data_IF_408014246714
#
_entry.id   IF_408014246714
#
_cell.length_a   1.000
_cell.length_b   1.000
_cell.length_c   1.000
_cell.angle_alpha   90.00
_cell.angle_beta   90.00
_cell.angle_gamma   90.00
#
_symmetry.space_group_name_H-M   'P 1'
#
loop_
_entity.id
_entity.type
_entity.pdbx_description
1 polymer ?
#
# COMPACT_ATOMS: atom_id res chain seq x y z
N UNK A 1 -3.12 -20.81 -1.47
CA UNK A 1 -2.36 -19.38 -1.95
C UNK A 1 -1.96 -19.82 -3.16
N UNK A 2 -1.74 -19.74 -4.54
CA UNK A 2 -0.47 -20.23 -5.23
C UNK A 2 0.54 -18.77 -5.19
N UNK A 3 1.38 -18.79 -4.45
CA UNK A 3 2.19 -17.92 -4.36
C UNK A 3 2.86 -17.40 -5.49
N UNK A 4 2.84 -16.30 -5.78
CA UNK A 4 3.32 -15.75 -7.48
C UNK A 4 4.36 -15.04 -6.72
N UNK A 5 5.37 -14.67 -7.92
CA UNK A 5 6.63 -13.82 -7.69
C UNK A 5 6.13 -12.27 -8.34
N UNK A 6 6.69 -11.68 -6.96
CA UNK A 6 6.51 -10.14 -7.93
C UNK A 6 7.49 -9.69 -8.71
N UNK A 7 8.05 -10.12 -8.84
CA UNK A 7 9.53 -10.25 -10.12
C UNK A 7 8.67 -10.77 -11.72
N UNK A 8 8.96 -10.09 -12.60
CA UNK A 8 8.93 -10.00 -13.82
C UNK A 8 8.08 -8.99 -14.53
N UNK A 9 7.56 -9.46 -16.38
CA UNK A 9 6.63 -7.69 -16.58
C UNK A 9 5.37 -8.15 -16.04
N UNK A 10 4.63 -6.92 -16.96
CA UNK A 10 3.45 -6.32 -16.38
C UNK A 10 2.79 -5.46 -15.12
N UNK A 11 4.50 -4.46 -14.95
CA UNK A 11 3.98 -3.37 -14.20
C UNK A 11 4.15 -1.98 -14.85
N UNK A 12 3.17 -0.75 -14.36
CA UNK A 12 3.10 0.30 -14.73
C UNK A 12 2.54 0.83 -13.99
N UNK A 13 3.03 2.28 -14.23
CA UNK A 13 3.11 3.15 -13.28
C UNK A 13 2.43 4.01 -13.08
N UNK A 14 0.81 3.86 -12.33
CA UNK A 14 0.10 4.84 -11.80
C UNK A 14 -0.03 6.56 -11.74
N UNK A 15 1.34 6.71 -10.77
CA UNK A 15 1.58 7.89 -10.29
C UNK A 15 3.28 7.78 -10.00
N UNK A 16 3.96 9.16 -10.49
CA UNK A 16 4.57 9.65 -9.48
C UNK A 16 4.94 10.91 -9.22
N UNK A 17 6.03 11.64 -8.38
CA UNK A 17 6.40 12.77 -8.23
C UNK A 17 7.46 12.81 -7.69
N UNK A 18 8.55 13.89 -8.15
CA UNK A 18 9.91 14.18 -8.10
C UNK A 18 10.45 15.21 -6.80
N UNK A 19 10.78 15.71 -7.26
CA UNK A 19 11.17 17.77 -6.45
C UNK A 19 9.83 18.64 -7.16
N UNK A 20 9.24 19.01 -6.69
CA UNK A 20 7.89 20.22 -6.63
C UNK A 20 8.64 21.17 -6.45
N UNK A 21 8.87 22.20 -8.03
CA UNK A 21 9.87 23.48 -8.27
C UNK A 21 8.58 24.62 -7.25
N UNK A 22 7.25 24.55 -7.60
CA UNK A 22 6.55 25.04 -6.89
C UNK A 22 6.45 25.60 -5.06
N UNK A 23 6.37 24.07 -4.53
CA UNK A 23 6.52 23.72 -3.46
C UNK A 23 7.78 23.89 -3.05
N UNK A 24 8.83 23.90 -3.96
CA UNK A 24 10.23 23.58 -3.38
C UNK A 24 10.27 22.95 -2.04
N UNK A 25 9.96 21.57 -2.72
CA UNK A 25 9.70 20.60 -1.87
C UNK A 25 10.17 18.91 -2.88
N UNK A 26 10.86 18.11 -2.03
CA UNK A 26 10.35 16.32 -2.28
C UNK A 26 9.82 15.82 -2.42
N UNK A 27 9.18 14.82 -2.50
CA UNK A 27 8.17 14.06 -2.28
C UNK A 27 8.21 13.56 -1.15
N UNK A 28 9.08 13.19 -0.71
CA UNK A 28 9.36 12.34 0.51
C UNK A 28 9.78 13.54 1.73
N UNK A 29 9.70 15.14 1.82
CA UNK A 29 9.18 15.95 2.39
C UNK A 29 8.21 16.52 2.89
N UNK A 30 7.50 16.10 1.52
CA UNK A 30 5.46 16.03 1.72
C UNK A 30 5.18 15.18 2.35
N UNK A 31 5.90 13.99 2.02
CA UNK A 31 5.64 12.89 2.82
C UNK A 31 6.07 13.09 4.41
N UNK A 32 7.02 12.75 4.98
CA UNK A 32 7.00 13.52 5.96
C UNK A 32 6.25 14.28 6.83
N UNK A 33 5.36 15.06 6.41
CA UNK A 33 4.31 16.51 5.89
C UNK A 33 3.09 15.80 6.79
N UNK A 34 2.86 14.25 5.62
CA UNK A 34 1.51 14.31 5.98
C UNK A 34 1.90 12.42 6.57
N UNK A 35 2.65 12.47 8.22
CA UNK A 35 2.86 11.98 9.04
C UNK A 35 3.12 10.41 7.93
N UNK A 36 3.52 10.51 6.90
CA UNK A 36 3.94 8.94 6.02
C UNK A 36 3.08 8.72 4.60
N UNK A 37 1.94 9.26 5.67
CA UNK A 37 0.97 9.11 4.47
C UNK A 37 0.94 9.02 2.74
N UNK A 38 0.92 8.62 1.77
CA UNK A 38 0.58 8.80 0.69
C UNK A 38 -0.72 7.74 -0.13
N UNK A 39 -1.46 8.90 -0.29
CA UNK A 39 -2.98 8.54 -1.00
C UNK A 39 -2.69 8.49 -2.19
N UNK A 40 -3.19 7.26 -3.20
CA UNK A 40 -2.98 7.49 -4.12
C UNK A 40 -4.71 6.67 -4.85
N UNK A 41 -5.51 7.06 -5.58
CA UNK A 41 -6.85 6.81 -6.26
C UNK A 41 -6.10 5.86 -7.29
N UNK A 42 -7.39 4.86 -6.98
CA UNK A 42 -7.14 3.26 -8.29
C UNK A 42 -7.78 3.57 -9.00
N UNK A 43 -7.10 3.66 -10.38
CA UNK A 43 -8.21 4.07 -11.76
C UNK A 43 -9.32 3.49 -11.91
N UNK A 44 -10.48 4.34 -12.32
CA UNK A 44 -11.17 3.15 -12.91
C UNK A 44 -11.26 2.30 -13.59
N UNK A 45 -10.28 2.86 -14.86
CA UNK A 45 -9.91 2.01 -15.43
C UNK A 45 -9.38 0.67 -15.88
N UNK A 46 -9.28 0.32 -14.30
CA UNK A 46 -8.36 -0.75 -14.15
C UNK A 46 -9.85 -2.04 -13.88
N UNK A 47 -9.66 -3.60 -14.33
CA UNK A 47 -9.94 -4.04 -14.29
C UNK A 47 -10.13 -4.81 -12.64
N UNK A 48 -11.43 -5.36 -12.88
CA UNK A 48 -11.94 -6.14 -11.18
C UNK A 48 -11.19 -7.35 -11.54
N UNK A 49 -10.56 -7.60 -10.08
CA UNK A 49 -9.39 -9.03 -10.11
C UNK A 49 -8.01 -8.35 -8.88
N UNK A 50 -7.03 -9.21 -8.13
CA UNK A 50 -6.27 -9.31 -7.85
C UNK A 50 -5.12 -8.43 -8.59
N UNK A 51 -4.38 -7.48 -7.78
CA UNK A 51 -3.49 -7.09 -8.51
C UNK A 51 -2.67 -6.40 -6.90
N UNK A 52 -1.39 -6.43 -7.49
CA UNK A 52 -0.63 -6.01 -6.73
C UNK A 52 -0.17 -4.45 -6.65
N UNK A 53 0.08 -3.91 -5.50
CA UNK A 53 0.26 -2.34 -5.72
C UNK A 53 1.78 -2.05 -5.04
N UNK A 54 2.81 -1.48 -5.82
CA UNK A 54 4.13 -1.14 -5.33
C UNK A 54 4.73 -0.16 -5.08
N UNK A 55 4.14 0.23 -3.93
CA UNK A 55 5.02 2.06 -3.67
C UNK A 55 6.78 1.79 -3.43
N UNK A 56 7.25 3.11 -4.06
CA UNK A 56 8.52 3.06 -4.26
C UNK A 56 8.93 4.41 -3.62
N UNK A 57 9.94 4.52 -2.79
CA UNK A 57 10.81 5.88 -2.47
C UNK A 57 12.43 5.41 -2.99
N UNK A 58 12.48 6.62 -3.59
CA UNK A 58 13.84 6.73 -3.76
C UNK A 58 14.82 7.48 -2.67
N UNK A 59 15.43 7.49 -2.19
CA UNK A 59 16.24 8.43 -1.35
C UNK A 59 17.81 8.96 -1.87
N UNK A 60 17.48 9.84 -2.54
CA UNK A 60 19.06 10.18 -3.16
C UNK A 60 20.53 11.02 -2.58
N UNK A 61 20.59 10.66 -0.79
CA UNK A 61 21.37 11.27 -0.61
C UNK A 61 22.48 10.63 -0.72
N UNK A 62 22.88 9.59 -1.35
CA UNK A 62 24.07 9.35 -2.12
C UNK A 62 23.90 8.91 -3.50
N UNK A 63 23.35 9.46 -4.32
CA UNK A 63 23.14 8.58 -5.22
C UNK A 63 24.00 9.38 -6.26
N UNK A 64 24.75 10.50 -6.05
CA UNK A 64 25.50 11.07 -6.73
C UNK A 64 26.91 10.18 -6.35
N UNK A 65 27.54 9.40 -5.46
CA UNK A 65 28.16 8.63 -5.31
C UNK A 65 27.95 6.92 -5.75
N UNK A 66 26.69 7.05 -6.67
CA UNK A 66 26.41 5.52 -7.06
C UNK A 66 25.72 4.94 -6.17
N UNK A 67 25.23 5.28 -5.54
CA UNK A 67 24.20 4.49 -4.21
C UNK A 67 22.79 5.18 -3.84
N UNK A 68 22.61 5.18 -4.53
CA UNK A 68 20.69 5.66 -5.19
C UNK A 68 20.00 4.01 -4.16
N UNK A 69 19.17 5.08 -2.83
CA UNK A 69 18.57 3.48 -1.88
C UNK A 69 17.03 3.54 -2.22
N UNK A 70 16.82 2.27 -2.84
CA UNK A 70 15.42 2.11 -2.92
C UNK A 70 14.53 1.67 -1.67
N UNK A 71 13.35 1.80 -1.46
CA UNK A 71 12.66 1.78 -0.28
C UNK A 71 11.00 1.12 -0.66
N UNK A 72 11.07 -0.18 -0.84
CA UNK A 72 9.52 -0.73 -1.74
C UNK A 72 8.92 -1.59 -0.60
N UNK A 73 7.48 -1.70 -1.05
CA UNK A 73 6.36 -2.54 0.22
C UNK A 73 5.53 -2.82 -1.80
N UNK A 74 4.81 -3.52 -0.99
CA UNK A 74 3.96 -4.51 -2.19
C UNK A 74 2.42 -4.74 -1.46
N UNK A 75 1.32 -4.28 -1.73
CA UNK A 75 -0.04 -4.53 -1.33
C UNK A 75 -0.38 -5.39 -2.27
N UNK A 76 -1.36 -6.46 -1.83
CA UNK A 76 -2.14 -7.67 -2.62
C UNK A 76 -3.60 -6.75 -2.26
N UNK A 77 -4.55 -6.26 -3.46
CA UNK A 77 -5.46 -5.32 -3.41
C UNK A 77 -6.09 -6.37 -4.40
N UNK A 78 -7.68 -6.16 -3.74
CA UNK A 78 -8.70 -7.18 -4.49
C UNK A 78 -9.57 -5.83 -5.10
N UNK A 79 -9.53 -5.69 -6.67
CA UNK A 79 -10.20 -4.41 -7.06
C UNK A 79 -11.67 -4.87 -6.94
N UNK A 80 -12.71 -4.58 -6.72
CA UNK A 80 -14.25 -5.10 -7.21
C UNK A 80 -14.07 -4.41 -8.73
N UNK A 81 -15.02 -4.81 -9.32
CA UNK A 81 -15.36 -4.38 -10.73
C UNK A 81 -15.60 -5.48 -11.83
N UNK A 82 -15.89 -4.91 -13.24
CA UNK A 82 -15.86 -5.97 -13.91
C UNK A 82 -14.56 -6.59 -14.81
N UNK A 83 -14.58 -7.71 -14.51
CA UNK A 83 -13.35 -7.98 -15.52
C UNK A 83 -13.26 -7.71 -17.06
N UNK A 84 -12.39 -7.02 -17.71
CA UNK A 84 -12.32 -6.28 -18.84
C UNK A 84 -10.55 -6.36 -19.63
N UNK A 85 -10.35 -6.72 -20.35
CA UNK A 85 -8.86 -6.76 -20.54
C UNK A 85 -8.26 -5.25 -20.31
N UNK A 86 -7.13 -5.44 -20.26
CA UNK A 86 -6.13 -4.24 -20.16
C UNK A 86 -5.32 -3.99 -20.78
N UNK A 87 -5.00 -2.59 -21.63
CA UNK A 87 -4.15 -3.04 -22.41
C UNK A 87 -3.62 -1.53 -22.12
N UNK A 88 -2.23 -2.17 -21.92
CA UNK A 88 -0.74 -1.24 -20.95
C UNK A 88 -0.12 -0.66 -22.72
N UNK A 89 0.46 0.65 -22.75
CA UNK A 89 1.56 1.03 -24.05
C UNK A 89 2.71 -0.24 -23.80
N UNK A 90 2.95 -0.06 -25.00
CA UNK A 90 4.76 -1.27 -24.71
C UNK A 90 5.60 -0.07 -23.64
N UNK A 91 5.74 1.06 -24.39
CA UNK A 91 6.53 1.81 -23.47
C UNK A 91 5.91 2.01 -21.65
N UNK A 92 5.12 1.82 -21.52
CA UNK A 92 4.35 2.05 -20.16
C UNK A 92 4.86 0.53 -19.19
N UNK A 93 4.93 -0.10 -20.08
CA UNK A 93 4.87 -1.82 -19.31
C UNK A 93 6.24 -2.26 -19.19
N UNK A 94 6.70 -1.92 -18.03
CA UNK A 94 8.16 -2.91 -17.13
C UNK A 94 8.10 -4.32 -16.51
N UNK A 95 9.61 -4.70 -16.69
CA UNK A 95 9.42 -5.49 -15.68
C UNK A 95 10.27 -5.20 -14.30
N UNK A 96 10.14 -5.58 -13.52
CA UNK A 96 11.19 -5.53 -12.33
C UNK A 96 11.50 -7.07 -11.88
N UNK A 97 12.57 -7.09 -11.71
CA UNK A 97 13.84 -5.95 -11.73
C UNK A 97 14.06 -5.62 -13.48
N UNK A 98 14.07 -4.34 -13.64
CA UNK A 98 14.69 -3.89 -14.69
C UNK A 98 13.77 -2.66 -15.35
N UNK A 99 13.15 -2.22 -14.30
CA UNK A 99 12.63 -1.29 -14.79
C UNK A 99 12.86 0.23 -14.55
N UNK A 100 14.50 0.08 -14.10
CA UNK A 100 15.23 1.61 -14.03
C UNK A 100 17.20 1.11 -14.55
N UNK A 101 18.03 1.52 -14.68
CA UNK A 101 18.98 1.58 -15.51
C UNK A 101 19.43 2.33 -14.14
N UNK A 102 21.30 1.47 -13.98
CA UNK A 102 21.70 2.22 -12.94
C UNK A 102 22.46 3.76 -13.38
N UNK A 103 22.87 4.07 -14.63
CA UNK A 103 23.16 5.33 -15.48
C UNK A 103 22.30 6.41 -15.42
N UNK A 104 20.59 5.59 -15.19
CA UNK A 104 20.08 7.11 -15.31
C UNK A 104 20.09 8.16 -14.51
N UNK A 105 19.61 10.00 -15.38
CA UNK A 105 19.78 10.79 -15.05
C UNK A 105 19.04 11.05 -13.25
N UNK A 106 17.98 10.64 -13.03
CA UNK A 106 17.09 10.26 -11.90
C UNK A 106 18.18 9.40 -10.46
N UNK A 107 18.68 8.67 -10.92
CA UNK A 107 19.83 7.71 -10.17
C UNK A 107 21.31 8.32 -9.74
N UNK A 108 22.07 8.91 -10.90
CA UNK A 108 22.84 9.58 -10.16
C UNK A 108 22.71 11.00 -10.01
N UNK A 109 21.51 11.63 -9.44
CA UNK A 109 21.66 13.03 -9.64
C UNK A 109 22.07 13.31 -8.18
N UNK A 110 22.87 14.75 -8.14
CA UNK A 110 23.72 15.15 -7.12
C UNK A 110 22.83 16.37 -6.67
N UNK A 111 22.01 15.78 -5.40
CA UNK A 111 20.57 16.88 -4.83
C UNK A 111 21.94 17.91 -3.86
N UNK A 112 23.23 17.81 -3.36
CA UNK A 112 24.16 19.10 -3.08
C UNK A 112 25.16 19.51 -4.09
N UNK A 113 24.72 19.83 -5.39
CA UNK A 113 25.24 20.63 -6.76
C UNK A 113 24.78 22.11 -6.40
N UNK A 114 25.82 22.67 -6.45
CA UNK A 114 25.28 24.44 -6.57
C UNK A 114 24.19 24.74 -7.69
N UNK A 115 24.07 23.87 -8.83
CA UNK A 115 23.18 24.33 -9.36
C UNK A 115 22.30 22.83 -9.93
N UNK A 116 21.53 22.20 -9.18
CA UNK A 116 21.00 21.03 -9.60
C UNK A 116 20.27 21.38 -11.02
N UNK A 117 19.69 20.14 -11.77
CA UNK A 117 18.97 20.09 -13.23
C UNK A 117 17.82 20.11 -12.47
N UNK A 118 16.67 20.94 -12.85
CA UNK A 118 15.45 20.52 -12.72
C UNK A 118 14.73 20.39 -14.20
N UNK A 119 13.35 20.14 -14.86
CA UNK A 119 12.74 19.24 -13.86
C UNK A 119 13.70 17.90 -13.43
N UNK A 120 13.32 17.31 -11.86
CA UNK A 120 13.92 16.62 -11.30
C UNK A 120 13.72 14.94 -12.28
N UNK A 121 14.65 14.11 -13.08
CA UNK A 121 14.02 13.12 -14.26
C UNK A 121 14.00 11.77 -13.40
N UNK A 122 12.83 11.44 -12.74
CA UNK A 122 11.90 10.84 -12.47
C UNK A 122 12.30 9.56 -12.85
N UNK A 123 13.14 8.53 -12.08
CA UNK A 123 12.59 7.45 -12.95
C UNK A 123 12.08 6.10 -13.47
N UNK A 124 12.13 5.28 -14.34
CA UNK A 124 11.21 4.13 -14.57
C UNK A 124 10.23 4.80 -16.10
N UNK A 125 9.14 4.00 -16.18
CA UNK A 125 8.35 4.42 -17.18
C UNK A 125 7.53 5.66 -16.65
N UNK A 126 7.25 6.16 -17.75
CA UNK A 126 6.22 7.57 -16.99
C UNK A 126 4.77 7.04 -16.95
N UNK A 127 4.11 7.76 -16.01
CA UNK A 127 3.00 7.37 -15.95
C UNK A 127 2.12 6.57 -16.66
N UNK A 128 0.97 5.91 -16.62
CA UNK A 128 -0.01 5.55 -17.28
C UNK A 128 -1.43 5.05 -16.40
N UNK A 129 -2.41 5.82 -16.93
CA UNK A 129 -3.60 5.98 -16.17
C UNK A 129 -4.56 5.56 -17.21
N UNK A 130 -4.92 3.78 -16.65
CA UNK A 130 -6.23 3.15 -17.42
C UNK A 130 -7.13 3.77 -17.82
N UNK A 131 -7.56 4.25 -19.05
CA UNK A 131 -9.13 4.91 -19.11
C UNK A 131 -10.33 4.35 -18.40
N UNK A 132 -11.07 5.01 -18.35
CA UNK A 132 -12.04 4.66 -17.40
C UNK A 132 -12.89 4.55 -18.74
N UNK A 133 -13.97 3.38 -19.07
CA UNK A 133 -14.29 2.81 -20.61
C UNK A 133 -15.83 3.78 -19.80
N UNK A 134 -15.56 5.32 -20.11
CA UNK A 134 -17.28 5.90 -20.41
C UNK A 134 -17.87 4.75 -21.61
N UNK A 135 -18.86 4.17 -20.72
CA UNK A 135 -19.76 3.35 -21.96
C UNK A 135 -20.32 4.30 -22.81
N UNK A 136 -19.62 3.50 -24.58
CA UNK A 136 -20.33 3.82 -25.55
C UNK A 136 -21.57 3.50 -25.87
N UNK A 137 -22.90 4.37 -25.43
CA UNK A 137 -23.97 4.65 -25.86
C UNK A 137 -24.60 2.67 -26.63
N UNK A 138 -24.80 1.59 -25.38
CA UNK A 138 -25.47 0.34 -26.47
C UNK A 138 -26.82 1.38 -26.43
N UNK A 139 -27.06 1.43 -27.78
CA UNK A 139 -28.66 2.33 -28.13
C UNK A 139 -29.65 1.39 -28.37
N UNK A 140 -30.50 1.81 -27.30
CA UNK A 140 -31.73 1.25 -26.72
C UNK A 140 -32.39 0.23 -28.18
N UNK A 141 -32.47 -0.73 -27.96
CA UNK A 141 -32.36 -2.21 -28.04
C UNK A 141 -33.61 -2.25 -27.00
N UNK A 142 -34.95 -2.66 -27.47
CA UNK A 142 -36.13 -2.59 -25.95
C UNK A 142 -35.37 -4.75 -26.07
N UNK A 143 -35.60 -4.72 -24.98
CA UNK A 143 -35.68 -6.29 -24.98
C UNK A 143 -34.94 -6.36 -23.69
N UNK A 144 -36.13 -7.16 -22.95
CA UNK A 144 -36.16 -7.46 -21.04
C UNK A 144 -34.84 -8.39 -21.22
N UNK A 145 -33.77 -8.27 -20.87
CA UNK A 145 -32.74 -9.23 -20.01
C UNK A 145 -32.30 -8.14 -19.29
N UNK A 146 -32.16 -8.69 -17.92
CA UNK A 146 -31.34 -8.48 -16.92
C UNK A 146 -29.82 -8.15 -17.09
N UNK A 147 -28.91 -7.96 -17.53
CA UNK A 147 -27.68 -7.55 -17.81
C UNK A 147 -27.05 -8.58 -16.84
N UNK A 148 -25.82 -9.54 -17.17
CA UNK A 148 -24.99 -10.55 -16.28
C UNK A 148 -23.89 -8.85 -15.95
N UNK A 149 -24.57 -8.59 -14.95
CA UNK A 149 -23.29 -7.61 -13.45
C UNK A 149 -22.47 -9.05 -12.93
N UNK A 150 -21.95 -9.59 -13.55
CA UNK A 150 -21.09 -10.52 -12.95
C UNK A 150 -19.54 -9.45 -12.75
N UNK A 151 -19.92 -8.88 -11.34
CA UNK A 151 -18.54 -8.16 -10.96
C UNK A 151 -17.78 -9.15 -10.44
N UNK A 152 -16.58 -9.37 -10.58
CA UNK A 152 -15.87 -9.84 -9.70
C UNK A 152 -15.81 -9.80 -8.43
N UNK A 153 -15.93 -10.75 -7.55
CA UNK A 153 -15.81 -11.16 -6.36
C UNK A 153 -14.90 -11.56 -5.84
N UNK A 154 -13.65 -11.09 -4.62
CA UNK A 154 -12.62 -11.70 -3.77
C UNK A 154 -13.05 -13.25 -3.53
N UNK A 155 -12.92 -14.04 -3.54
CA UNK A 155 -12.89 -15.66 -3.50
C UNK A 155 -11.75 -16.16 -2.42
N UNK A 156 -10.34 -15.96 -2.52
CA UNK A 156 -9.60 -16.41 -1.72
C UNK A 156 -8.65 -14.96 -1.24
N UNK A 157 -7.97 -15.07 0.16
CA UNK A 157 -6.99 -13.86 0.49
C UNK A 157 -7.63 -13.32 1.32
N UNK A 158 -9.32 -13.49 1.61
CA UNK A 158 -9.85 -12.72 2.63
C UNK A 158 -9.70 -12.95 4.26
N UNK A 159 -9.89 -12.00 5.12
CA UNK A 159 -10.00 -12.29 6.42
C UNK A 159 -11.01 -12.93 6.55
N UNK A 160 -10.73 -14.45 7.36
CA UNK A 160 -12.14 -15.51 7.92
C UNK A 160 -12.90 -14.59 8.51
N UNK A 161 -14.21 -14.89 8.22
CA UNK A 161 -15.52 -13.83 9.31
C UNK A 161 -14.87 -14.37 10.92
N UNK A 162 -14.54 -15.46 11.08
CA UNK A 162 -14.37 -16.27 12.62
C UNK A 162 -13.23 -16.14 13.17
N UNK A 163 -12.83 -15.14 12.23
CA UNK A 163 -10.88 -14.87 13.05
C UNK A 163 -11.43 -13.98 14.49
N UNK A 164 -10.50 -14.16 15.38
CA UNK A 164 -10.17 -13.54 16.62
C UNK A 164 -9.20 -12.18 16.26
N UNK A 165 -8.47 -12.38 16.07
CA UNK A 165 -7.50 -11.13 16.39
C UNK A 165 -6.84 -11.64 14.58
N UNK A 166 -6.34 -9.99 14.44
CA UNK A 166 -5.08 -10.07 13.53
C UNK A 166 -4.21 -9.14 13.27
N UNK A 167 -2.77 -9.60 13.46
CA UNK A 167 -1.70 -9.13 13.31
C UNK A 167 -0.69 -8.82 12.31
N UNK A 168 -1.01 -7.75 11.18
CA UNK A 168 -0.68 -7.48 9.46
C UNK A 168 -1.16 -8.67 8.84
N UNK A 169 0.00 -9.73 8.27
CA UNK A 169 -0.71 -10.97 7.39
C UNK A 169 -0.88 -12.29 8.40
N UNK A 170 -1.31 -12.14 9.92
CA UNK A 170 -1.45 -13.50 10.31
C UNK A 170 -2.76 -12.64 10.90
N UNK A 171 -3.70 -14.30 11.58
CA UNK A 171 -4.81 -13.97 11.75
C UNK A 171 -4.55 -14.96 12.84
N UNK A 172 -5.35 -15.24 13.66
CA UNK A 172 -5.51 -15.69 14.87
C UNK A 172 -7.03 -16.49 15.22
N UNK A 173 -6.58 -17.93 14.84
CA UNK A 173 -8.28 -18.58 14.92
C UNK A 173 -8.90 -19.16 16.05
N UNK A 174 -9.68 -19.76 16.40
CA UNK A 174 -10.67 -20.15 17.53
C UNK A 174 -9.53 -21.67 18.02
N UNK A 175 -8.48 -21.95 18.63
CA UNK A 175 -8.35 -23.36 18.81
C UNK A 175 -9.41 -24.49 19.28
N UNK A 176 -8.91 -25.79 19.08
CA UNK A 176 -9.87 -26.79 19.13
C UNK A 176 -10.77 -26.72 20.52
N UNK A 177 -11.91 -27.12 20.71
CA UNK A 177 -12.61 -26.82 21.52
C UNK A 177 -12.25 -28.21 22.54
N UNK A 178 -11.92 -28.41 23.86
CA UNK A 178 -11.76 -29.55 24.97
C UNK A 178 -12.85 -29.47 26.14
N UNK A 179 -12.98 -30.74 26.55
CA UNK A 179 -13.54 -31.69 27.66
C UNK A 179 -12.42 -32.21 28.53
N UNK A 180 -11.35 -32.53 28.29
CA UNK A 180 -10.91 -33.21 28.42
C UNK A 180 -9.04 -32.94 28.96
N UNK A 181 -8.14 -33.22 29.85
CA UNK A 181 -6.81 -32.77 30.64
C UNK A 181 -6.01 -32.72 28.68
N UNK A 182 -6.31 -33.73 28.52
CA UNK A 182 -5.36 -33.58 27.18
C UNK A 182 -5.67 -33.10 25.72
N UNK A 183 -7.12 -33.00 25.98
CA UNK A 183 -7.46 -31.65 24.57
C UNK A 183 -7.16 -30.33 25.30
N UNK A 184 -7.32 -30.16 26.26
CA UNK A 184 -6.63 -28.45 26.90
C UNK A 184 -4.97 -28.63 26.80
N UNK A 185 -4.44 -29.40 27.02
CA UNK A 185 -2.96 -29.24 26.93
C UNK A 185 -2.55 -29.39 25.73
N UNK A 186 -3.38 -29.73 24.41
CA UNK A 186 -3.45 -29.99 23.08
C UNK A 186 -3.81 -28.36 22.64
N UNK A 187 -4.90 -28.09 23.02
CA UNK A 187 -5.51 -26.62 22.77
C UNK A 187 -4.36 -25.81 22.91
N UNK A 188 -3.83 -25.89 24.10
CA UNK A 188 -2.58 -24.86 24.80
C UNK A 188 -1.75 -24.50 23.50
N UNK A 189 -0.93 -25.91 23.50
CA UNK A 189 0.04 -26.23 22.36
C UNK A 189 -0.18 -25.45 20.53
N UNK A 190 -1.66 -26.19 20.21
CA UNK A 190 -2.19 -25.02 19.39
C UNK A 190 -1.81 -23.84 19.16
N UNK A 191 -2.25 -23.14 20.40
CA UNK A 191 -2.48 -21.77 20.67
C UNK A 191 -1.18 -20.99 20.51
N UNK A 192 -0.24 -21.68 21.29
CA UNK A 192 0.96 -20.98 21.46
C UNK A 192 1.95 -21.22 20.14
N UNK A 193 1.64 -22.37 19.49
CA UNK A 193 2.19 -22.90 17.40
C UNK A 193 1.53 -21.64 16.80
N UNK A 194 0.39 -21.24 17.07
CA UNK A 194 -0.50 -19.47 16.40
C UNK A 194 0.42 -18.39 16.80
N UNK A 195 1.03 -18.37 18.15
CA UNK A 195 1.41 -17.46 18.63
C UNK A 195 3.10 -16.90 17.85
N UNK A 196 3.83 -18.15 17.60
CA UNK A 196 5.18 -18.22 17.02
C UNK A 196 4.61 -17.81 15.68
N UNK A 197 3.68 -18.64 14.96
CA UNK A 197 3.69 -18.13 13.35
C UNK A 197 3.01 -16.55 13.22
N UNK A 198 2.45 -15.87 15.01
CA UNK A 198 1.92 -14.17 14.39
C UNK A 198 3.01 -13.57 14.71
N UNK A 199 4.67 -13.98 15.11
CA UNK A 199 5.68 -13.62 15.57
C UNK A 199 6.60 -13.66 14.26
N UNK A 200 6.35 -14.39 13.27
CA UNK A 200 6.88 -15.16 12.22
C UNK A 200 6.54 -14.30 11.07
N UNK A 201 5.39 -14.00 11.18
CA UNK A 201 4.81 -13.19 10.27
C UNK A 201 5.18 -11.39 10.78
N UNK A 202 5.34 -11.00 11.29
CA UNK A 202 4.81 -9.62 12.15
C UNK A 202 6.10 -8.83 11.38
N UNK A 203 5.59 -7.54 10.52
CA UNK A 203 6.27 -6.73 9.92
C UNK A 203 7.40 -5.74 11.10
N UNK A 204 7.60 -4.68 10.32
CA UNK A 204 8.57 -3.33 11.65
C UNK A 204 7.72 -3.11 11.80
N UNK A 205 6.48 -3.34 11.72
CA UNK A 205 5.50 -1.80 12.10
C UNK A 205 5.22 -2.41 13.71
N UNK A 206 5.28 -4.01 13.57
CA UNK A 206 5.40 -4.35 14.98
C UNK A 206 4.39 -5.81 15.31
N UNK A 207 4.22 -6.34 16.72
CA UNK A 207 3.48 -7.42 16.50
C UNK A 207 2.75 -7.29 18.22
N UNK A 208 2.04 -6.12 18.64
CA UNK A 208 1.10 -5.88 19.57
C UNK A 208 -0.20 -6.70 19.89
N UNK A 209 -0.37 -7.52 18.23
CA UNK A 209 -1.87 -8.20 18.72
C UNK A 209 -1.11 -9.93 18.78
N UNK A 210 -0.04 -9.87 18.51
CA UNK A 210 0.60 -11.35 18.63
C UNK A 210 0.55 -11.31 20.41
N UNK A 211 1.22 -10.45 21.50
CA UNK A 211 1.14 -10.31 22.48
C UNK A 211 -0.38 -10.41 22.93
N UNK A 212 -1.28 -10.05 22.65
CA UNK A 212 -2.71 -10.12 22.24
C UNK A 212 -3.18 -11.59 22.85
N UNK A 213 -2.84 -11.89 21.84
CA UNK A 213 -3.19 -13.53 21.95
C UNK A 213 -2.08 -14.53 22.33
N UNK A 214 -1.12 -14.21 22.67
CA UNK A 214 -0.17 -14.73 23.94
C UNK A 214 -1.09 -14.75 25.32
N UNK A 215 -1.76 -13.74 25.77
CA UNK A 215 -2.74 -13.86 26.70
C UNK A 215 -3.66 -14.63 27.27
N UNK A 216 -4.54 -14.81 25.30
CA UNK A 216 -5.29 -15.86 25.18
C UNK A 216 -4.77 -17.21 25.70
N UNK A 217 -3.54 -17.62 25.23
CA UNK A 217 -2.97 -18.84 25.18
C UNK A 217 -2.53 -18.57 26.66
N UNK A 218 -2.12 -17.90 27.39
CA UNK A 218 -1.52 -17.55 28.61
C UNK A 218 -2.63 -18.27 29.65
N UNK A 219 -4.28 -17.73 29.40
CA UNK A 219 -5.73 -18.10 29.88
C UNK A 219 -6.09 -19.38 29.44
N UNK A 220 -5.75 -20.18 28.69
CA UNK A 220 -5.84 -21.95 28.49
C UNK A 220 -4.63 -22.27 29.31
N UNK A 221 -3.48 -22.08 29.60
CA UNK A 221 -2.55 -22.92 30.36
C UNK A 221 -3.27 -22.63 32.10
N UNK A 222 -3.68 -21.38 32.46
CA UNK A 222 -3.90 -21.37 33.63
C UNK A 222 -5.23 -22.26 33.74
N UNK A 223 -6.21 -22.25 32.58
CA UNK A 223 -7.12 -23.53 33.36
C UNK A 223 -6.79 -24.60 32.91
N UNK A 224 -6.01 -24.94 32.74
CA UNK A 224 -5.80 -27.11 32.34
C UNK A 224 -3.84 -26.73 33.62
N UNK A 225 -3.68 -26.18 34.40
CA UNK A 225 -3.28 -26.16 34.99
C UNK A 225 -3.80 -25.79 36.32
N UNK A 226 -5.12 -25.50 36.34
CA UNK A 226 -6.16 -25.25 37.29
C UNK A 226 -7.01 -26.77 37.37
N UNK A 227 -6.87 -27.65 36.26
CA UNK A 227 -7.61 -28.70 36.46
C UNK A 227 -9.04 -28.52 35.78
N UNK A 228 -9.21 -27.05 35.21
CA UNK A 228 -10.62 -26.62 34.67
C UNK A 228 -10.88 -27.11 33.08
N UNK A 229 -11.18 -28.50 32.99
CA UNK A 229 -11.18 -28.91 31.87
C UNK A 229 -13.01 -28.64 30.80
N UNK A 230 -13.48 -27.89 31.63
CA UNK A 230 -14.83 -28.31 31.53
C UNK A 230 -15.15 -26.89 30.15
N UNK A 231 -15.74 -27.33 29.30
CA UNK A 231 -16.05 -26.25 28.09
C UNK A 231 -14.81 -25.55 27.76
N UNK A 232 -13.77 -25.65 27.64
CA UNK A 232 -12.67 -24.95 27.48
C UNK A 232 -12.72 -24.89 25.55
N UNK A 233 -11.86 -23.51 24.93
CA UNK A 233 -10.81 -22.76 25.84
C UNK A 233 -11.91 -21.77 26.46
N UNK A 234 -11.34 -21.27 27.91
CA UNK A 234 -11.83 -19.92 27.92
C UNK A 234 -12.07 -18.98 26.99
N UNK A 235 -13.31 -17.92 26.73
CA UNK A 235 -14.00 -16.93 26.35
C UNK A 235 -13.80 -17.42 24.81
N UNK A 236 -14.01 -18.51 24.46
CA UNK A 236 -14.34 -19.49 23.05
C UNK A 236 -15.18 -18.47 22.63
N UNK A 237 -14.88 -18.16 21.19
CA UNK A 237 -15.58 -17.43 19.67
C UNK A 237 -15.70 -16.09 20.07
N UNK A 238 -15.07 -15.41 21.69
CA UNK A 238 -14.92 -14.16 21.51
C UNK A 238 -13.73 -13.25 20.60
N UNK A 239 -13.81 -12.67 20.23
CA UNK A 239 -13.16 -11.39 19.16
C UNK A 239 -12.83 -10.62 20.38
N UNK A 240 -11.25 -10.82 20.24
CA UNK A 240 -10.03 -9.66 20.88
C UNK A 240 -9.87 -8.78 20.61
N UNK A 241 -9.71 -7.80 21.64
CA UNK A 241 -9.16 -6.36 21.28
C UNK A 241 -8.39 -6.00 20.29
N UNK A 242 -8.01 -5.40 19.68
CA UNK A 242 -7.09 -4.89 19.03
C UNK A 242 -6.29 -4.10 19.78
N UNK A 243 -4.87 -4.23 19.71
CA UNK A 243 -3.77 -3.18 20.06
C UNK A 243 -2.99 -2.73 19.15
N UNK A 244 -3.39 -2.76 17.92
CA UNK A 244 -2.79 -1.60 17.00
C UNK A 244 -3.13 -0.24 16.29
N UNK A 245 -2.05 0.24 16.00
CA UNK A 245 -2.87 1.62 15.79
C UNK A 245 -3.94 1.58 15.33
N UNK A 246 -5.28 2.19 15.00
CA UNK A 246 -6.07 2.61 14.00
C UNK A 246 -5.90 3.25 13.05
N UNK A 247 -6.36 2.96 11.85
CA UNK A 247 -6.43 3.97 10.60
C UNK A 247 -6.21 5.49 11.06
N UNK A 248 -5.12 6.39 10.65
CA UNK A 248 -4.88 7.50 10.96
C UNK A 248 -6.69 8.53 10.50
N UNK A 249 -6.56 9.16 11.52
CA UNK A 249 -7.75 9.46 11.64
C UNK A 249 -8.20 10.89 10.24
N UNK A 250 -7.21 10.80 9.88
CA UNK A 250 -7.30 11.60 8.27
C UNK A 250 -6.22 11.15 7.46
N UNK A 251 -7.30 10.98 6.39
CA UNK A 251 -6.16 10.50 5.10
C UNK A 251 -5.66 11.48 4.06
N UNK A 252 -4.88 11.99 3.67
CA UNK A 252 -4.48 13.03 2.60
C UNK A 252 -5.38 12.44 1.47
N UNK A 253 -5.54 13.65 0.73
CA UNK A 253 -5.95 13.57 -0.69
C UNK A 253 -5.09 12.81 -1.56
N UNK A 254 -5.74 12.49 -2.43
CA UNK A 254 -4.83 11.20 -3.21
C UNK A 254 -4.36 12.10 -4.09
N UNK A 255 -3.13 12.04 -4.03
CA UNK A 255 -1.37 12.55 -5.09
C UNK A 255 -1.88 12.62 -6.62
N UNK A 256 -3.21 12.06 -6.52
CA UNK A 256 -3.06 11.38 -8.47
C UNK A 256 -4.81 11.97 -8.56
N UNK A 257 -5.52 12.61 -8.08
CA UNK A 257 -6.58 13.81 -8.27
C UNK A 257 -6.26 14.17 -9.60
N UNK A 258 -7.74 14.45 -10.01
CA UNK A 258 -7.21 15.24 -11.47
C UNK A 258 -6.43 14.61 -12.55
N UNK A 259 -6.03 13.54 -12.68
CA UNK A 259 -4.59 13.69 -13.57
C UNK A 259 -6.15 12.10 -14.55
N UNK A 260 -7.29 11.88 -14.63
CA UNK A 260 -7.93 11.15 -14.90
C UNK A 260 -8.59 11.74 -16.20
N UNK A 261 -8.52 12.84 -16.62
CA UNK A 261 -9.17 13.67 -17.64
C UNK A 261 -7.59 14.26 -18.82
N UNK A 262 -6.78 13.89 -18.59
CA UNK A 262 -5.77 14.58 -19.73
C UNK A 262 -5.02 13.44 -19.89
N UNK A 263 -6.16 12.96 -21.17
CA UNK A 263 -5.41 12.04 -22.35
C UNK A 263 -4.21 13.14 -23.32
N UNK A 264 -3.16 12.40 -23.18
CA UNK A 264 -2.47 12.67 -23.98
C UNK A 264 -2.48 14.19 -24.88
N UNK A 265 -1.13 14.60 -25.09
CA UNK A 265 -0.21 15.57 -26.03
C UNK A 265 1.07 15.84 -25.11
N UNK A 266 2.46 14.96 -26.09
CA UNK A 266 3.39 15.41 -25.41
C UNK A 266 3.87 16.89 -26.12
N UNK A 267 4.72 17.62 -24.51
CA UNK A 267 4.95 19.05 -25.38
C UNK A 267 5.95 18.50 -25.98
N UNK A 268 6.33 19.31 -27.52
CA UNK A 268 7.47 19.21 -28.44
C UNK A 268 7.57 20.92 -27.75
N UNK A 269 9.20 20.98 -27.39
CA UNK A 269 9.66 22.18 -27.73
C UNK A 269 9.55 23.37 -28.41
N UNK A 270 9.20 24.55 -28.20
CA UNK A 270 9.10 26.00 -28.98
C UNK A 270 9.25 27.06 -28.10
N UNK A 271 10.81 27.61 -28.34
CA UNK A 271 11.47 28.83 -28.05
C UNK A 271 10.35 30.25 -29.01
N UNK A 272 10.63 30.69 -27.34
CA UNK A 272 10.96 32.36 -28.46
C UNK A 272 9.81 33.32 -27.58
N UNK A 273 11.11 34.19 -26.49
CA UNK A 273 11.35 35.66 -26.74
C UNK A 273 9.66 36.31 -25.92
N UNK A 274 9.76 36.52 -24.81
CA UNK A 274 10.43 38.39 -24.28
C UNK A 274 9.03 39.35 -24.65
N UNK A 275 8.71 39.90 -23.51
CA UNK A 275 9.15 41.10 -22.76
C UNK A 275 8.37 41.48 -21.10
N UNK A 276 9.01 42.99 -20.90
CA UNK A 276 9.37 43.31 -19.75
C UNK A 276 7.92 44.20 -18.94
N UNK A 277 7.98 44.30 -18.10
CA UNK A 277 7.29 45.80 -17.03
C UNK A 277 5.81 45.29 -16.24
N UNK A 278 5.98 45.67 -15.17
CA UNK A 278 6.93 46.27 -14.30
C UNK A 278 6.24 47.45 -12.97
N UNK A 279 6.69 47.18 -12.06
CA UNK A 279 6.83 47.99 -10.68
C UNK A 279 5.16 47.60 -9.73
N UNK A 280 5.08 48.20 -8.69
CA UNK A 280 3.76 48.49 -7.60
C UNK A 280 4.15 48.08 -6.79
N UNK A 281 4.34 48.60 -5.13
CA UNK A 281 4.48 48.02 -3.60
C UNK A 281 3.16 48.07 -2.88
N UNK A 282 3.27 47.53 -1.84
CA UNK A 282 2.82 47.79 -0.79
C UNK A 282 1.32 47.18 -0.61
N UNK A 283 1.68 46.81 1.30
CA UNK A 283 0.29 46.19 2.11
C UNK A 283 0.46 45.01 3.18
N UNK A 284 1.41 45.42 4.41
CA UNK A 284 1.64 44.81 5.78
C UNK A 284 0.62 44.45 6.06
N UNK A 285 0.58 43.00 7.15
CA UNK A 285 -0.27 42.65 8.25
C UNK A 285 -1.31 42.56 8.69
N UNK A 286 -2.31 41.39 8.83
CA UNK A 286 -2.82 41.43 9.82
C UNK A 286 -3.27 39.91 10.26
N UNK A 287 -2.77 39.47 11.35
CA UNK A 287 -2.98 38.37 11.67
C UNK A 287 -3.96 37.94 12.68
N UNK A 288 -5.32 36.97 12.09
CA UNK A 288 -6.09 36.60 12.77
C UNK A 288 -6.30 35.60 13.32
N UNK A 289 -6.86 35.58 14.72
CA UNK A 289 -6.55 34.52 15.96
C UNK A 289 -7.71 33.39 15.52
N UNK A 290 -7.98 32.13 15.77
CA UNK A 290 -8.82 31.02 15.70
C UNK A 290 -9.84 30.98 16.64
N UNK A 291 -10.73 30.91 16.20
CA UNK A 291 -12.05 30.63 17.37
C UNK A 291 -11.76 29.52 18.44
N UNK A 292 -12.63 29.29 19.46
CA UNK A 292 -12.62 28.19 20.33
C UNK A 292 -13.29 27.26 19.82
N UNK A 293 -12.83 25.54 20.63
CA UNK A 293 -13.28 24.60 19.90
C UNK A 293 -15.04 24.25 20.47
N UNK A 294 -15.60 24.12 19.81
CA UNK A 294 -17.13 23.31 20.33
C UNK A 294 -17.05 21.77 19.76
N UNK A 295 -18.36 21.05 20.79
CA UNK A 295 -17.82 20.02 21.49
C UNK A 295 -17.97 18.26 20.82
N UNK A 296 -17.74 17.49 21.31
CA UNK A 296 -18.07 15.95 21.14
C UNK A 296 -19.13 15.31 21.00
N UNK A 297 -19.35 14.63 19.83
CA UNK A 297 -20.09 13.54 20.00
C UNK A 297 -19.83 12.73 19.11
N UNK A 298 -20.05 11.67 19.28
CA UNK A 298 -20.04 10.01 19.15
C UNK A 298 -20.65 9.10 17.96
N UNK A 299 -19.59 8.52 17.45
CA UNK A 299 -20.08 7.18 16.71
C UNK A 299 -20.92 7.39 15.24
N UNK A 300 -20.02 7.00 14.62
CA UNK A 300 -20.29 7.05 13.12
C UNK A 300 -19.07 6.21 12.39
N UNK A 301 -18.85 4.81 11.69
CA UNK A 301 -17.35 4.28 11.32
C UNK A 301 -18.05 5.48 9.85
N UNK A 302 -16.51 5.67 9.55
CA UNK A 302 -16.56 6.13 8.45
C UNK A 302 -16.60 5.52 7.05
N UNK A 303 -17.24 5.57 5.97
CA UNK A 303 -17.38 5.00 4.85
C UNK A 303 -16.02 5.20 3.96
N UNK A 304 -15.44 4.02 3.84
CA UNK A 304 -14.04 3.84 3.13
C UNK A 304 -14.55 3.65 1.64
N UNK A 305 -14.91 4.86 1.02
CA UNK A 305 -15.26 4.48 -0.76
C UNK A 305 -14.92 5.74 -1.26
N UNK A 306 -14.03 6.22 -2.01
CA UNK A 306 -13.90 7.43 -2.83
C UNK A 306 -15.25 7.28 -3.64
N UNK A 307 -15.87 7.53 -4.03
CA UNK A 307 -17.03 8.30 -5.09
C UNK A 307 -16.75 7.84 -6.50
N UNK A 308 -16.62 6.90 -7.03
CA UNK A 308 -17.16 7.10 -8.47
C UNK A 308 -18.30 7.90 -9.34
N UNK A 309 -18.09 7.92 -10.13
CA UNK A 309 -19.07 8.70 -11.02
C UNK A 309 -20.79 7.76 -11.45
N UNK A 310 -21.02 7.07 -10.25
CA UNK A 310 -22.26 6.53 -10.47
C UNK A 310 -22.87 6.13 -8.99
N UNK A 311 -22.37 6.63 -7.50
CA UNK A 311 -22.35 6.75 -6.11
C UNK A 311 -22.36 5.55 -5.87
N UNK A 312 -21.42 4.08 -6.00
CA UNK A 312 -21.20 3.20 -5.45
C UNK A 312 -19.92 2.89 -5.16
N UNK A 313 -19.63 2.81 -3.55
CA UNK A 313 -18.26 2.56 -3.07
C UNK A 313 -17.19 1.16 -3.88
N UNK A 314 -16.44 1.53 -4.14
CA UNK A 314 -15.32 0.79 -5.18
C UNK A 314 -14.37 0.09 -3.29
N UNK A 315 -14.96 -0.97 -3.17
CA UNK A 315 -13.96 -1.22 -1.62
C UNK A 315 -13.09 -1.90 -2.32
N UNK A 316 -12.01 -1.23 -1.66
CA UNK A 316 -10.52 -1.71 -1.74
C UNK A 316 -10.34 -2.62 -0.19
N UNK A 317 -10.33 -4.05 -0.74
CA UNK A 317 -10.06 -5.03 0.15
C UNK A 317 -8.32 -5.19 0.27
N UNK A 318 -7.21 -4.48 1.13
CA UNK A 318 -5.88 -5.07 1.34
C UNK A 318 -6.11 -6.26 2.11
N UNK A 319 -5.44 -7.07 1.24
CA UNK A 319 -5.45 -8.72 2.17
C UNK A 319 -3.87 -8.83 2.13
N UNK A 320 -3.10 -8.68 1.87
CA UNK A 320 -1.63 -8.41 2.50
C UNK A 320 -1.11 -7.15 1.98
N UNK A 321 -0.14 -7.22 3.22
CA UNK A 321 0.92 -5.92 2.98
C UNK A 321 2.81 -6.47 3.20
N UNK A 322 3.17 -6.62 2.11
CA UNK A 322 4.95 -7.20 2.44
C UNK A 322 5.74 -6.42 2.02
N UNK A 323 6.19 -6.33 2.88
CA UNK A 323 7.01 -4.99 2.82
C UNK A 323 8.75 -5.83 2.90
N UNK A 324 9.57 -5.35 1.90
CA UNK A 324 10.81 -6.38 1.56
C UNK A 324 11.82 -5.45 2.27
N UNK A 325 13.07 -5.35 3.07
CA UNK A 325 14.40 -5.00 3.23
C UNK A 325 15.18 -4.88 1.78
N UNK A 326 15.62 -3.75 1.44
CA UNK A 326 16.46 -3.07 0.38
C UNK A 326 17.52 -3.95 -0.58
N UNK A 327 17.35 -4.37 -1.10
CA UNK A 327 18.33 -5.61 -1.96
C UNK A 327 19.32 -4.49 -2.27
N UNK A 328 20.78 -4.58 -1.04
CA UNK A 328 21.62 -4.08 -1.49
C UNK A 328 21.97 -4.62 -2.87
N UNK A 329 22.19 -4.14 -3.97
CA UNK A 329 22.82 -4.70 -4.95
C UNK A 329 24.48 -4.61 -4.85
N UNK A 330 25.03 -5.15 -3.98
CA UNK A 330 26.33 -5.03 -3.66
C UNK A 330 26.82 -6.02 -4.84
N UNK A 331 27.52 -4.87 -6.16
CA UNK A 331 28.50 -5.29 -6.86
C UNK A 331 29.51 -5.37 -6.86
N UNK A 332 30.34 -6.22 -5.67
CA UNK A 332 32.16 -6.15 -6.43
C UNK A 332 32.30 -7.44 -6.43
N UNK A 333 32.93 -8.09 -7.77
CA UNK A 333 33.50 -9.30 -8.11
C UNK A 333 34.74 -9.68 -7.04
N UNK A 334 34.08 -10.92 -6.62
CA UNK A 334 35.48 -11.81 -6.06
C UNK A 334 34.87 -13.13 -6.50
N UNK A 335 36.48 -13.65 -7.10
CA UNK A 335 36.46 -14.70 -7.57
C UNK A 335 35.79 -15.93 -7.17
N UNK A 336 35.23 -16.89 -7.22
CA UNK A 336 34.81 -18.08 -6.13
C UNK A 336 36.40 -18.83 -6.38
N UNK A 337 36.85 -18.68 -4.99
CA UNK A 337 37.83 -19.71 -4.45
C UNK A 337 37.51 -20.47 -3.67
N UNK A 338 37.75 -21.73 -4.04
CA UNK A 338 37.26 -23.03 -3.16
C UNK A 338 38.05 -23.14 -2.30
N UNK A 339 37.24 -23.90 -0.94
CA UNK A 339 37.74 -24.50 0.01
C UNK A 339 37.85 -23.56 1.49
N UNK A 340 37.26 -24.12 2.17
CA UNK A 340 37.88 -24.77 3.36
C UNK A 340 36.74 -25.12 4.72
N UNK A 341 36.40 -26.54 5.29
CA UNK A 341 36.07 -26.67 6.45
C UNK A 341 36.82 -26.26 7.67
N UNK A 342 36.15 -25.74 8.60
CA UNK A 342 36.24 -26.53 9.85
C UNK A 342 35.19 -26.11 10.81
N UNK A 343 35.10 -27.18 11.32
CA UNK A 343 34.19 -27.36 12.69
C UNK A 343 33.63 -26.74 13.10
#
# INVERSE_FOLDING_TARGET
MTKGSAAGPGWFKLWDEGYDEEAGLWCTEKLMRTDGLLSVRIPAGLPGGNWLFRPELLALQNAHEGDPQFYVGCAQVFVEGVSAPLSVPADRSVSIPGHVAVDEPGLTFNIYSENPKFPYPVPGPAVFVPPSSSSPSVSAAAGNKKAPSSATRQRTGGVPADYLIKNANWVGVEVAAYSTERGCWAAAEDCWGQADACYDAAPPSGSRNCRVWERKCRGINDACEAGDYRDGPPARGVRLVSEEPGAPARIPAAANEGQGEQGGEGKEEGEHEGKEGGGGEDGASEAASPPPPAPTETEGLPNWGGAGDDGRPVIVTITEIVTAPAAAQTSYGRRARRGLRFR
#
